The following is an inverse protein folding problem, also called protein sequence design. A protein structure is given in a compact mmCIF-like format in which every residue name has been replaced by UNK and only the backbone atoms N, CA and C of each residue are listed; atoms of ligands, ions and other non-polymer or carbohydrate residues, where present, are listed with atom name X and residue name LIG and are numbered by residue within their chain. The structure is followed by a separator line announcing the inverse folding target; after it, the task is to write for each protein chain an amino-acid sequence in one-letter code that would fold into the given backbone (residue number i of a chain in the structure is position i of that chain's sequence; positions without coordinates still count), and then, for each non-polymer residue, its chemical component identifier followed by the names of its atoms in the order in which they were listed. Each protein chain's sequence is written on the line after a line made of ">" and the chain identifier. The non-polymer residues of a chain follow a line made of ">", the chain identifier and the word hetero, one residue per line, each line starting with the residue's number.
data_IF_792643649657
#
_entry.id   IF_792643649657
#
_cell.length_a   1.000
_cell.length_b   1.000
_cell.length_c   1.000
_cell.angle_alpha   90.00
_cell.angle_beta   90.00
_cell.angle_gamma   90.00
#
_symmetry.space_group_name_H-M   'P 1'
#
loop_
_entity.id
_entity.type
_entity.pdbx_description
1 polymer ?
#
# COMPACT_ATOMS: atom_id res chain seq x y z
N UNK A 1 -6.46 -2.49 -41.35
CA UNK A 1 -6.42 -1.88 -40.39
C UNK A 1 -8.03 -2.34 -39.35
N UNK A 2 -7.79 -2.65 -38.44
CA UNK A 2 -9.33 -3.50 -37.76
C UNK A 2 -10.22 -2.52 -37.30
N UNK A 3 -11.21 -2.71 -37.29
CA UNK A 3 -12.21 -1.66 -37.18
C UNK A 3 -12.61 -1.83 -35.46
N UNK A 4 -12.94 -0.04 -35.23
CA UNK A 4 -13.08 -0.06 -33.65
C UNK A 4 -13.68 -1.24 -33.11
N UNK A 5 -14.84 -1.72 -33.54
CA UNK A 5 -15.62 -3.22 -33.51
C UNK A 5 -15.02 -4.33 -33.70
N UNK A 6 -14.12 -4.40 -34.59
CA UNK A 6 -13.06 -5.71 -34.21
C UNK A 6 -12.35 -5.71 -33.35
N UNK A 7 -11.86 -4.08 -32.16
CA UNK A 7 -10.67 -4.74 -31.66
C UNK A 7 -11.78 -4.83 -30.21
N UNK A 8 -12.74 -3.72 -29.82
CA UNK A 8 -13.41 -3.52 -28.26
C UNK A 8 -15.03 -3.89 -28.70
N UNK A 9 -14.92 -5.59 -29.39
CA UNK A 9 -15.93 -6.12 -30.07
C UNK A 9 -17.20 -7.03 -29.17
N UNK A 10 -16.96 -6.84 -26.95
CA UNK A 10 -17.57 -6.71 -26.34
C UNK A 10 -18.35 -5.67 -25.41
N UNK A 11 -17.24 -5.40 -24.86
CA UNK A 11 -17.49 -4.35 -23.84
C UNK A 11 -17.18 -2.97 -23.93
N UNK A 12 -18.38 -2.52 -23.65
CA UNK A 12 -17.26 -0.37 -23.87
C UNK A 12 -16.96 -0.61 -22.49
N UNK A 13 -15.57 0.50 -22.48
CA UNK A 13 -14.62 0.66 -21.19
C UNK A 13 -15.19 0.76 -20.26
N UNK A 14 -16.43 1.85 -19.74
CA UNK A 14 -16.56 1.83 -18.84
C UNK A 14 -17.90 0.49 -18.12
N UNK A 15 -17.68 -0.40 -18.68
CA UNK A 15 -18.70 -1.39 -18.51
C UNK A 15 -17.49 -2.67 -18.43
N UNK A 16 -16.38 -2.68 -18.36
CA UNK A 16 -15.42 -3.12 -18.12
C UNK A 16 -15.09 -2.96 -16.59
N UNK A 17 -14.72 -4.11 -15.95
CA UNK A 17 -14.39 -3.92 -14.41
C UNK A 17 -12.63 -4.19 -14.02
N UNK A 18 -11.78 -4.03 -15.06
CA UNK A 18 -10.88 -3.96 -15.04
C UNK A 18 -10.36 -2.92 -15.39
N UNK A 19 -10.84 -2.44 -16.47
CA UNK A 19 -10.64 -1.06 -16.76
C UNK A 19 -10.59 0.22 -15.94
N UNK A 20 -11.85 0.26 -14.67
CA UNK A 20 -12.61 1.03 -14.25
C UNK A 20 -11.63 0.49 -13.05
N UNK A 21 -11.11 -0.54 -12.35
CA UNK A 21 -10.16 -1.02 -11.99
C UNK A 21 -9.02 0.12 -11.57
N UNK A 22 -8.68 -0.38 -12.71
CA UNK A 22 -7.29 0.27 -13.50
C UNK A 22 -7.46 1.71 -13.08
N UNK A 23 -8.61 2.35 -13.23
CA UNK A 23 -8.74 3.90 -13.78
C UNK A 23 -8.86 4.08 -12.11
N UNK A 24 -9.35 3.59 -11.12
CA UNK A 24 -9.96 4.23 -9.63
C UNK A 24 -8.86 3.91 -8.76
N UNK A 25 -7.77 3.08 -9.67
CA UNK A 25 -6.52 2.78 -8.92
C UNK A 25 -5.09 3.99 -8.91
N UNK A 26 -4.87 4.17 -9.97
CA UNK A 26 -4.48 4.96 -10.69
C UNK A 26 -4.84 6.50 -9.76
N UNK A 27 -6.56 7.08 -9.86
CA UNK A 27 -6.49 7.85 -9.59
C UNK A 27 -6.18 8.36 -7.78
N UNK A 28 -6.68 7.47 -7.38
CA UNK A 28 -6.09 6.52 -5.75
C UNK A 28 -5.02 7.22 -5.32
N UNK A 29 -4.15 6.37 -6.04
CA UNK A 29 -2.81 6.59 -5.99
C UNK A 29 -2.03 7.90 -6.11
N UNK A 30 -3.00 8.73 -7.38
CA UNK A 30 -2.28 9.50 -7.53
C UNK A 30 -2.97 11.03 -6.20
N UNK A 31 -3.53 11.00 -5.95
CA UNK A 31 -4.44 11.36 -4.68
C UNK A 31 -3.61 11.62 -3.47
N UNK A 32 -3.31 10.10 -3.12
CA UNK A 32 -2.35 9.56 -1.76
C UNK A 32 -1.20 10.23 -1.94
N UNK A 33 -0.07 9.87 -3.28
CA UNK A 33 1.02 10.50 -3.25
C UNK A 33 1.10 11.74 -3.04
N UNK A 34 0.23 12.43 -3.81
CA UNK A 34 0.11 14.22 -3.95
C UNK A 34 -0.07 14.79 -1.94
N UNK A 35 -0.92 13.82 -1.92
CA UNK A 35 -1.30 14.33 0.02
C UNK A 35 0.14 14.11 0.78
N UNK A 36 0.66 12.58 0.45
CA UNK A 36 1.79 12.33 0.99
C UNK A 36 3.21 12.29 1.12
N UNK A 37 3.21 13.41 0.10
CA UNK A 37 4.23 14.11 -0.92
C UNK A 37 4.71 15.14 0.32
N UNK A 38 3.69 15.94 1.03
CA UNK A 38 3.61 16.79 1.62
C UNK A 38 4.64 16.80 3.18
N UNK A 39 4.70 15.19 3.43
CA UNK A 39 5.57 14.60 4.30
C UNK A 39 6.56 13.80 4.17
N UNK A 40 6.94 14.29 2.64
CA UNK A 40 8.16 13.43 1.82
C UNK A 40 7.83 12.09 1.91
N UNK A 41 6.58 11.53 2.06
CA UNK A 41 6.59 10.32 1.82
C UNK A 41 5.85 9.53 0.36
N UNK A 42 5.87 8.73 0.23
CA UNK A 42 5.22 7.85 -0.74
C UNK A 42 4.14 6.79 -0.03
N UNK A 43 2.64 6.94 -1.40
CA UNK A 43 1.98 5.47 -0.82
C UNK A 43 2.70 4.70 -0.55
N UNK A 44 3.86 3.98 -1.58
CA UNK A 44 4.10 3.03 -1.43
C UNK A 44 5.43 2.86 0.16
N UNK A 45 5.96 3.73 0.38
CA UNK A 45 6.81 4.18 1.61
C UNK A 45 5.64 3.71 2.93
N UNK A 46 4.42 4.56 2.46
CA UNK A 46 3.76 4.53 3.60
C UNK A 46 3.13 3.11 4.27
N UNK A 47 2.75 2.47 3.08
CA UNK A 47 1.90 1.10 3.14
C UNK A 47 2.92 -0.04 3.58
N UNK A 48 4.21 -0.01 3.53
CA UNK A 48 5.23 -0.67 3.71
C UNK A 48 5.58 -0.12 5.13
N UNK A 49 5.44 0.91 5.71
CA UNK A 49 5.25 1.96 7.46
C UNK A 49 4.23 0.81 8.25
N UNK A 50 2.98 1.01 7.60
CA UNK A 50 1.87 0.53 8.34
C UNK A 50 1.89 -0.97 8.05
N UNK A 51 2.58 -1.75 7.44
CA UNK A 51 2.16 -3.25 7.36
C UNK A 51 3.37 -3.72 8.65
N UNK A 52 4.48 -3.10 8.26
CA UNK A 52 5.39 -3.39 9.77
C UNK A 52 4.68 -3.01 10.45
N UNK A 53 4.44 -2.29 11.00
CA UNK A 53 3.73 -1.82 12.46
C UNK A 53 2.50 -2.76 12.47
N UNK A 54 1.59 -2.92 12.15
CA UNK A 54 0.54 -3.86 12.09
C UNK A 54 1.10 -5.83 12.10
N UNK A 55 2.28 -5.84 11.26
CA UNK A 55 2.63 -6.98 11.38
C UNK A 55 3.27 -7.46 12.78
N UNK A 56 4.34 -6.27 13.58
CA UNK A 56 4.90 -6.16 14.66
C UNK A 56 3.86 -6.16 16.04
N UNK A 57 2.76 -5.57 15.99
CA UNK A 57 1.89 -5.78 17.07
C UNK A 57 1.22 -7.23 16.96
N UNK A 58 1.13 -8.02 15.66
CA UNK A 58 0.21 -9.09 15.64
C UNK A 58 1.28 -10.61 15.81
N UNK A 59 2.89 -10.16 15.59
CA UNK A 59 3.62 -11.48 15.33
C UNK A 59 4.97 -10.93 16.24
N UNK A 60 5.06 -10.11 16.55
CA UNK A 60 6.48 -9.43 17.16
C UNK A 60 7.59 -9.19 15.78
N UNK A 61 8.74 -10.38 15.62
CA UNK A 61 9.52 -9.87 14.50
C UNK A 61 9.27 -10.29 13.57
N UNK A 62 9.11 -9.43 12.76
CA UNK A 62 9.10 -9.35 10.94
C UNK A 62 10.05 -9.35 10.56
N UNK A 63 10.00 -10.54 8.72
CA UNK A 63 10.97 -10.36 8.29
C UNK A 63 10.62 -9.44 6.98
N UNK A 64 11.68 -9.60 5.80
CA UNK A 64 11.54 -8.55 4.77
C UNK A 64 10.45 -9.52 3.92
N UNK A 65 10.81 -10.55 3.76
CA UNK A 65 9.63 -11.49 2.98
C UNK A 65 8.09 -11.64 3.52
N UNK A 66 8.17 -11.27 4.97
CA UNK A 66 6.83 -11.58 5.56
C UNK A 66 6.25 -10.21 5.39
N UNK A 67 6.80 -8.79 5.39
CA UNK A 67 6.53 -7.50 5.02
C UNK A 67 6.01 -7.51 3.58
N UNK A 68 6.55 -7.70 2.59
CA UNK A 68 6.65 -7.83 1.45
C UNK A 68 5.25 -8.74 0.56
N UNK A 69 5.75 -10.10 1.18
CA UNK A 69 3.83 -10.86 0.68
C UNK A 69 2.70 -10.10 1.20
N UNK A 70 2.38 -9.22 2.72
CA UNK A 70 1.48 -8.68 3.50
C UNK A 70 1.37 -7.35 2.58
N UNK A 71 2.49 -6.80 2.19
CA UNK A 71 2.01 -5.58 1.27
C UNK A 71 2.11 -5.83 -0.42
N UNK A 72 1.73 -7.00 -0.81
CA UNK A 72 1.64 -7.41 -1.71
C UNK A 72 2.98 -6.92 -2.93
N UNK A 73 4.17 -6.65 -2.40
CA UNK A 73 5.22 -5.91 -3.10
C UNK A 73 6.15 -6.68 -3.52
N UNK A 74 6.81 -6.77 -4.20
CA UNK A 74 8.00 -7.68 -5.09
C UNK A 74 9.14 -7.54 -3.73
N UNK A 75 9.96 -8.45 -4.26
CA UNK A 75 11.15 -9.02 -2.90
C UNK A 75 12.47 -7.27 -3.62
N UNK A 76 12.32 -6.97 -4.11
CA UNK A 76 13.26 -5.66 -5.43
C UNK A 76 12.86 -4.52 -4.87
N UNK A 77 11.78 -4.27 -4.92
CA UNK A 77 10.78 -3.06 -4.45
C UNK A 77 11.10 -3.03 -3.09
N UNK A 78 10.23 -4.04 -2.05
CA UNK A 78 10.32 -4.05 -0.91
C UNK A 78 11.75 -3.31 -0.51
N UNK A 79 12.89 -4.12 -0.95
CA UNK A 79 14.51 -3.68 -0.52
C UNK A 79 14.83 -2.29 -0.77
N UNK A 80 13.97 -1.97 -1.86
CA UNK A 80 14.74 -0.22 -2.03
C UNK A 80 13.98 0.36 -1.27
N UNK A 81 12.86 0.24 -0.87
CA UNK A 81 11.84 1.30 -0.07
C UNK A 81 12.48 0.89 1.11
N UNK A 82 12.43 -0.20 1.56
CA UNK A 82 13.11 -0.22 2.99
C UNK A 82 14.74 0.83 3.33
N UNK A 83 15.34 0.61 1.98
CA UNK A 83 16.89 1.38 2.25
C UNK A 83 16.54 2.63 2.34
N UNK A 84 15.63 3.38 1.68
CA UNK A 84 15.05 4.79 1.93
C UNK A 84 14.58 4.70 3.29
N UNK A 85 13.87 4.24 3.79
CA UNK A 85 13.42 4.35 5.17
C UNK A 85 14.03 4.17 6.54
N UNK A 86 15.17 3.25 5.96
CA UNK A 86 16.16 2.98 6.70
C UNK A 86 17.30 4.31 6.92
N UNK A 87 17.42 5.00 6.09
CA UNK A 87 18.40 6.20 5.85
C UNK A 87 17.60 7.47 6.76
N UNK A 88 16.32 7.47 6.64
CA UNK A 88 14.92 8.46 7.00
C UNK A 88 15.07 8.22 8.85
N UNK A 89 16.10 7.32 9.29
CA UNK A 89 15.65 6.60 10.89
C UNK A 89 14.06 6.05 10.92
N UNK A 90 13.47 6.20 9.62
CA UNK A 90 11.83 5.09 10.16
C UNK A 90 11.78 3.35 10.51
N UNK A 91 12.47 2.76 9.91
CA UNK A 91 12.81 1.62 10.04
C UNK A 91 14.36 0.85 10.45
N UNK A 92 14.39 0.51 11.37
CA UNK A 92 15.97 -0.24 11.58
C UNK A 92 15.46 -1.65 10.90
N UNK A 93 17.36 -2.45 10.87
CA UNK A 93 17.53 -3.82 10.51
C UNK A 93 18.27 -4.23 11.25
N UNK A 94 17.60 -5.23 11.99
CA UNK A 94 18.28 -6.19 13.15
C UNK A 94 18.55 -7.57 13.06
N UNK A 95 20.16 -8.00 12.85
CA UNK A 95 19.98 -9.27 12.81
C UNK A 95 19.28 -10.09 13.79
N UNK A 96 18.71 -11.24 13.20
CA UNK A 96 18.26 -12.17 14.08
C UNK A 96 18.87 -13.03 15.10
N UNK A 97 18.77 -13.25 16.45
CA UNK A 97 19.47 -13.65 17.34
C UNK A 97 19.76 -15.05 16.64
N UNK A 98 18.81 -16.16 16.18
CA UNK A 98 18.45 -17.24 15.79
C UNK A 98 19.20 -17.66 14.21
N UNK A 99 19.47 -16.64 13.40
CA UNK A 99 19.98 -16.65 11.79
C UNK A 99 20.40 -15.61 11.72
N UNK A 100 22.10 -15.32 11.43
CA UNK A 100 22.69 -14.10 11.02
C UNK A 100 22.51 -13.65 9.26
N UNK A 101 21.32 -14.41 8.94
CA UNK A 101 21.02 -14.25 7.59
C UNK A 101 19.91 -13.18 7.46
N UNK A 102 19.04 -13.78 8.27
CA UNK A 102 17.75 -13.38 8.48
C UNK A 102 17.76 -12.18 9.29
N UNK A 103 17.09 -11.01 8.68
CA UNK A 103 17.21 -9.23 9.42
C UNK A 103 15.50 -9.07 9.78
N UNK A 104 15.82 -8.81 11.20
CA UNK A 104 14.31 -8.52 11.58
C UNK A 104 14.41 -6.97 11.51
N UNK A 105 13.18 -6.54 10.77
CA UNK A 105 12.67 -5.34 10.62
C UNK A 105 11.89 -4.58 11.67
N UNK A 106 12.11 -3.71 12.28
CA UNK A 106 11.56 -2.64 13.16
C UNK A 106 11.32 -1.50 12.69
N UNK A 107 10.00 -0.75 12.78
CA UNK A 107 9.72 0.50 13.10
C UNK A 107 10.42 1.24 14.27
N UNK A 108 10.83 2.41 13.92
CA UNK A 108 11.24 3.28 15.11
C UNK A 108 10.15 4.18 16.07
N UNK A 109 10.82 4.55 16.50
CA UNK A 109 9.43 5.18 17.68
C UNK A 109 9.46 6.83 16.81
N UNK A 110 10.68 7.04 16.10
CA UNK A 110 10.36 8.39 15.29
C UNK A 110 9.44 8.17 14.02
N UNK A 111 9.47 6.15 13.38
CA UNK A 111 8.46 6.24 12.29
C UNK A 111 7.43 5.80 12.87
N UNK A 112 6.87 5.50 13.93
CA UNK A 112 5.63 5.54 14.68
C UNK A 112 4.88 7.30 15.02
N UNK A 113 5.61 7.87 15.14
CA UNK A 113 5.11 9.52 15.07
C UNK A 113 4.95 9.55 13.82
N UNK A 114 5.60 9.61 12.76
CA UNK A 114 5.61 9.72 11.23
C UNK A 114 4.46 8.94 10.63
N UNK A 115 4.19 7.67 10.66
CA UNK A 115 3.14 6.90 10.28
C UNK A 115 1.72 7.66 11.21
N UNK A 116 1.57 7.37 12.52
CA UNK A 116 0.64 8.27 13.17
C UNK A 116 0.15 9.49 12.42
N UNK A 117 0.64 10.46 11.94
CA UNK A 117 0.55 11.45 11.34
C UNK A 117 0.29 11.48 9.75
N UNK A 118 0.92 10.51 8.64
CA UNK A 118 0.90 10.15 7.72
C UNK A 118 -0.80 9.18 7.67
N UNK A 119 -1.04 8.35 8.51
CA UNK A 119 -2.38 7.60 8.21
C UNK A 119 -3.76 8.59 9.03
N UNK A 120 -3.57 10.08 9.47
CA UNK A 120 -4.56 10.78 9.13
C UNK A 120 -4.69 11.71 8.43
N UNK A 121 -3.91 11.54 7.48
CA UNK A 121 -3.79 12.06 5.76
C UNK A 121 -4.07 11.67 4.86
N UNK A 122 -4.06 10.20 5.19
CA UNK A 122 -4.67 9.12 4.37
C UNK A 122 -5.92 9.09 4.53
N UNK A 123 -6.07 8.84 6.07
CA UNK A 123 -7.69 8.71 6.42
C UNK A 123 -8.78 9.95 5.75
N UNK A 124 -8.39 11.43 5.47
CA UNK A 124 -8.70 12.65 4.62
C UNK A 124 -8.78 12.07 3.48
N UNK A 125 -7.63 11.33 2.63
CA UNK A 125 -7.85 11.45 1.54
C UNK A 125 -8.59 10.42 1.20
N UNK A 126 -8.89 9.28 1.87
CA UNK A 126 -9.95 7.88 1.44
C UNK A 126 -11.35 8.29 1.64
N UNK A 127 -11.51 9.53 3.04
CA UNK A 127 -12.78 10.15 3.09
C UNK A 127 -13.51 10.78 1.88
N UNK A 128 -12.65 11.50 1.15
CA UNK A 128 -13.03 12.42 -0.06
C UNK A 128 -13.02 11.44 -1.30
N UNK A 129 -12.22 10.77 -1.01
CA UNK A 129 -11.87 9.79 -2.85
C UNK A 129 -13.11 9.16 -3.06
N UNK A 130 -13.67 8.24 -1.80
CA UNK A 130 -14.60 7.39 -1.36
C UNK A 130 -16.24 8.09 -1.24
N UNK A 131 -16.37 9.29 -1.14
CA UNK A 131 -17.88 9.79 -0.82
C UNK A 131 -18.66 9.45 -1.05
N UNK A 132 -18.58 9.17 -2.38
CA UNK A 132 -19.63 8.89 -3.42
C UNK A 132 -20.20 7.52 -3.23
N UNK A 133 -19.80 6.68 -2.98
CA UNK A 133 -19.73 5.01 -2.56
C UNK A 133 -20.07 4.98 -0.89
N UNK A 134 -19.68 5.78 0.15
CA UNK A 134 -19.56 5.60 1.51
C UNK A 134 -21.41 5.00 1.67
N UNK A 135 -22.18 4.76 1.63
CA UNK A 135 -23.74 4.48 1.47
C UNK A 135 -23.08 2.93 1.46
N UNK A 136 -22.62 2.51 0.12
CA UNK A 136 -22.62 1.16 -0.13
C UNK A 136 -20.99 0.42 0.61
N UNK A 137 -20.35 0.78 1.41
CA UNK A 137 -18.93 0.72 1.72
C UNK A 137 -18.92 -0.71 2.09
N UNK A 138 -19.98 -0.94 2.94
CA UNK A 138 -19.81 -2.74 3.61
C UNK A 138 -19.78 -3.84 2.55
N UNK A 139 -20.52 -3.42 1.17
CA UNK A 139 -20.71 -4.03 -0.17
C UNK A 139 -18.91 -4.12 -0.78
N UNK A 140 -18.46 -2.87 -1.18
CA UNK A 140 -17.60 -2.66 -1.96
C UNK A 140 -16.74 -3.47 -1.11
N UNK A 141 -16.17 -3.25 -0.07
CA UNK A 141 -15.32 -3.72 0.91
C UNK A 141 -15.26 -5.28 0.60
N UNK A 142 -16.73 -5.60 1.03
CA UNK A 142 -16.57 -7.28 0.77
C UNK A 142 -16.33 -7.96 -0.68
N UNK A 143 -16.64 -6.90 -1.52
CA UNK A 143 -16.11 -7.54 -2.96
C UNK A 143 -14.83 -7.46 -3.18
N UNK A 144 -13.88 -6.32 -2.85
CA UNK A 144 -12.81 -5.90 -2.84
C UNK A 144 -12.36 -7.56 -2.35
N UNK A 145 -12.53 -7.86 -0.89
CA UNK A 145 -11.54 -8.72 0.28
C UNK A 145 -12.30 -9.95 -0.66
N UNK A 146 -12.75 -10.64 -1.28
CA UNK A 146 -13.22 -11.37 -2.37
C UNK A 146 -12.19 -11.18 -3.68
N UNK A 147 -11.94 -10.27 -3.84
CA UNK A 147 -10.97 -10.25 -5.11
C UNK A 147 -9.44 -10.49 -4.70
N UNK A 148 -9.10 -10.36 -3.64
CA UNK A 148 -7.70 -10.39 -2.67
C UNK A 148 -7.49 -12.08 -2.16
N UNK A 149 -8.34 -12.73 -2.39
CA UNK A 149 -8.40 -14.22 -1.24
C UNK A 149 -8.36 -15.08 -2.13
#
# INVERSE_FOLDING_TARGET
>A
MATKDQVFSYIEPEENSGYLLWQVTMQWQLSMNRALGKMELTLTQFSLMAGLYWLSEKKGAVTQQQLADYANTDKMMTSKVLAVLEKKQIVERVKDPGDSRAKQLKITDKGVEILREAYRIVKQVDDVFFKNVVKDKIVFDDLLVRLIK
#
